data_IF_479779863389
#
_entry.id   IF_479779863389
#
_cell.length_a   1.000
_cell.length_b   1.000
_cell.length_c   1.000
_cell.angle_alpha   90.00
_cell.angle_beta   90.00
_cell.angle_gamma   90.00
#
_symmetry.space_group_name_H-M   'P 1'
#
loop_
_entity.id
_entity.type
_entity.pdbx_description
1 polymer ?
#
# COMPACT_ATOMS: atom_id res chain seq x y z
N UNK A 1 -55.12 43.23 17.22
CA UNK A 1 -54.65 41.84 17.97
C UNK A 1 -53.37 41.41 16.44
N UNK A 2 -52.14 41.50 16.97
CA UNK A 2 -51.29 41.33 15.50
C UNK A 2 -50.26 40.12 16.54
N UNK A 3 -50.50 38.98 15.70
CA UNK A 3 -50.01 37.56 15.68
C UNK A 3 -48.47 37.83 15.40
N UNK A 4 -47.47 37.83 15.87
CA UNK A 4 -46.40 37.63 15.68
C UNK A 4 -45.69 36.27 15.81
N UNK A 5 -45.31 35.62 14.40
CA UNK A 5 -44.77 34.39 14.03
C UNK A 5 -43.62 34.08 14.33
N UNK A 6 -43.07 33.71 15.29
CA UNK A 6 -41.38 33.33 15.56
C UNK A 6 -40.92 32.35 14.60
N UNK A 7 -40.19 32.66 13.89
CA UNK A 7 -39.67 31.21 12.64
C UNK A 7 -38.69 30.79 13.81
N UNK A 8 -38.20 29.88 14.34
CA UNK A 8 -37.14 28.95 14.82
C UNK A 8 -36.72 28.45 13.59
N UNK A 9 -35.58 29.02 13.95
CA UNK A 9 -34.22 28.56 12.63
C UNK A 9 -33.63 27.08 13.05
N UNK A 10 -33.99 25.83 13.16
CA UNK A 10 -33.27 24.74 13.92
C UNK A 10 -31.97 24.66 12.38
N UNK A 11 -30.76 25.34 13.44
CA UNK A 11 -29.54 25.04 12.31
C UNK A 11 -29.44 23.07 13.01
N UNK A 12 -29.40 22.84 11.93
CA UNK A 12 -29.17 21.25 11.62
C UNK A 12 -27.32 21.49 11.79
N UNK A 13 -26.65 21.10 13.17
CA UNK A 13 -25.12 20.66 12.94
C UNK A 13 -25.06 19.56 12.51
N UNK A 14 -24.70 19.26 11.50
CA UNK A 14 -24.30 17.89 10.22
C UNK A 14 -23.32 17.67 11.71
N UNK A 15 -23.05 16.38 12.76
CA UNK A 15 -22.38 16.10 13.17
C UNK A 15 -21.17 15.51 12.32
N UNK A 16 -20.11 16.11 11.38
CA UNK A 16 -19.21 15.06 10.79
C UNK A 16 -18.29 14.00 11.92
N UNK A 17 -18.31 13.11 11.84
CA UNK A 17 -18.12 11.50 12.49
C UNK A 17 -16.10 11.66 12.01
N UNK A 18 -15.87 12.26 12.90
CA UNK A 18 -14.57 12.64 12.82
C UNK A 18 -13.84 10.64 12.80
N UNK A 19 -13.67 9.91 12.01
CA UNK A 19 -12.99 8.90 12.37
C UNK A 19 -12.00 9.01 13.30
N UNK A 20 -11.88 8.49 14.78
CA UNK A 20 -10.99 8.52 15.96
C UNK A 20 -9.83 7.97 15.60
N UNK A 21 -9.52 7.57 14.11
CA UNK A 21 -8.18 7.58 13.76
C UNK A 21 -7.41 8.43 12.65
N UNK A 22 -6.40 9.48 13.13
CA UNK A 22 -5.60 10.19 11.76
C UNK A 22 -5.61 9.48 10.58
N UNK A 23 -5.31 10.49 9.85
CA UNK A 23 -5.46 10.35 8.19
C UNK A 23 -3.87 9.05 8.52
N UNK A 24 -3.68 7.79 8.08
CA UNK A 24 -2.97 7.23 7.34
C UNK A 24 -1.95 7.32 6.42
N UNK A 25 -0.74 7.61 6.52
CA UNK A 25 0.17 8.31 5.73
C UNK A 25 1.64 7.27 5.45
N UNK A 26 2.25 7.00 4.28
CA UNK A 26 3.69 6.76 4.01
C UNK A 26 4.30 7.07 3.92
N UNK A 27 5.74 7.61 4.32
CA UNK A 27 6.89 8.62 3.88
C UNK A 27 8.23 7.90 3.34
N UNK A 28 8.79 7.46 1.89
CA UNK A 28 9.85 6.57 2.01
C UNK A 28 11.08 7.81 1.86
N UNK A 29 11.96 7.22 1.75
CA UNK A 29 13.67 8.22 1.92
C UNK A 29 14.19 6.96 1.29
N UNK A 30 14.51 7.26 0.05
CA UNK A 30 15.20 6.85 -0.83
C UNK A 30 16.50 6.62 -0.69
N UNK A 31 16.82 7.66 0.12
CA UNK A 31 18.55 8.12 0.27
C UNK A 31 18.70 7.03 1.21
N UNK A 32 17.74 6.80 2.47
CA UNK A 32 17.97 6.10 3.29
C UNK A 32 17.50 4.62 3.29
N UNK A 33 17.00 4.13 1.85
CA UNK A 33 16.13 2.91 2.34
C UNK A 33 15.16 2.65 3.58
N UNK A 34 14.39 3.52 3.78
CA UNK A 34 13.63 3.29 5.22
C UNK A 34 12.17 3.97 4.09
N UNK A 35 11.14 3.17 4.88
CA UNK A 35 9.67 3.75 5.13
C UNK A 35 8.83 4.21 6.33
N UNK A 36 7.93 4.95 6.79
CA UNK A 36 7.67 4.79 7.78
C UNK A 36 6.14 4.94 7.68
N UNK A 37 5.49 4.27 8.14
CA UNK A 37 4.04 4.01 8.61
C UNK A 37 3.71 5.41 9.23
N UNK A 38 2.31 6.27 9.10
CA UNK A 38 2.39 7.37 9.87
C UNK A 38 0.78 7.26 10.12
N UNK A 39 0.54 7.77 11.37
CA UNK A 39 -1.08 7.52 11.37
C UNK A 39 -1.24 9.47 12.20
N UNK A 40 -1.96 10.04 11.99
CA UNK A 40 -2.18 11.36 12.66
C UNK A 40 -0.41 12.11 12.58
N UNK A 41 -0.02 12.33 11.40
CA UNK A 41 1.98 12.79 11.18
C UNK A 41 2.72 12.46 12.28
N UNK A 42 2.26 11.15 12.86
CA UNK A 42 3.20 10.48 14.42
C UNK A 42 3.71 9.23 13.31
N UNK A 43 5.11 8.40 13.54
CA UNK A 43 5.62 7.66 12.68
C UNK A 43 5.00 6.38 13.96
N UNK A 44 4.36 5.27 13.37
CA UNK A 44 3.58 4.13 14.26
C UNK A 44 4.59 3.14 14.22
N UNK A 45 5.48 2.84 13.16
CA UNK A 45 6.13 1.84 12.49
C UNK A 45 7.53 2.50 11.26
N UNK A 46 8.62 2.05 11.61
CA UNK A 46 9.65 2.03 10.51
C UNK A 46 10.37 0.36 9.95
N UNK A 47 10.83 0.53 8.41
CA UNK A 47 10.80 -0.65 7.79
C UNK A 47 11.95 -0.27 6.98
N UNK A 48 13.17 -1.39 6.93
CA UNK A 48 14.01 -1.07 5.86
C UNK A 48 13.41 -1.61 4.74
N UNK A 49 13.63 -1.10 3.58
CA UNK A 49 13.33 -1.30 2.25
C UNK A 49 14.03 -1.80 1.28
N UNK A 50 14.25 -2.10 -0.21
CA UNK A 50 14.81 -1.77 -1.14
C UNK A 50 14.09 -1.03 -2.00
N UNK A 51 14.81 0.64 -2.29
CA UNK A 51 14.31 0.94 -3.64
C UNK A 51 15.11 0.51 -5.12
N UNK A 52 14.72 1.54 -5.76
CA UNK A 52 15.38 1.52 -6.88
C UNK A 52 16.61 1.71 -7.26
N UNK A 53 17.77 0.74 -8.16
CA UNK A 53 19.07 1.03 -8.36
C UNK A 53 19.16 2.46 -9.51
N UNK A 54 19.70 3.02 -9.05
CA UNK A 54 19.98 4.21 -10.45
C UNK A 54 19.59 4.46 -11.79
N UNK A 55 19.30 3.13 -12.29
CA UNK A 55 19.51 2.94 -13.37
C UNK A 55 17.90 2.51 -13.69
N UNK A 56 16.65 2.54 -12.26
CA UNK A 56 15.58 2.23 -12.86
C UNK A 56 15.17 2.52 -11.53
N UNK A 57 15.29 4.06 -10.96
CA UNK A 57 15.19 4.91 -9.67
C UNK A 57 13.62 4.62 -9.48
N UNK A 58 13.12 4.49 -7.76
CA UNK A 58 11.71 4.95 -7.58
C UNK A 58 11.34 6.30 -7.70
N UNK A 59 10.32 6.40 -8.10
CA UNK A 59 9.67 7.97 -8.63
C UNK A 59 9.48 8.27 -7.52
N UNK A 60 10.21 9.51 -7.38
CA UNK A 60 9.62 11.05 -6.10
C UNK A 60 8.58 11.40 -6.93
N UNK A 61 8.13 11.88 -5.37
CA UNK A 61 6.66 12.70 -5.40
C UNK A 61 5.64 11.96 -4.31
N UNK A 62 4.87 12.77 -4.40
CA UNK A 62 2.82 12.33 -3.44
C UNK A 62 2.29 11.76 -4.60
N UNK A 63 2.03 10.55 -3.99
CA UNK A 63 0.79 9.22 -4.87
C UNK A 63 0.08 9.18 -3.76
N UNK A 64 -1.11 8.40 -4.52
CA UNK A 64 -2.31 7.95 -3.24
C UNK A 64 -2.25 6.30 -3.33
N UNK A 65 -1.87 5.46 -2.48
CA UNK A 65 -2.21 3.98 -2.45
C UNK A 65 -3.95 3.63 -1.51
N UNK A 66 -4.28 3.44 -3.15
CA UNK A 66 -5.78 3.09 -2.72
C UNK A 66 -6.21 1.49 -3.59
N UNK A 67 -5.44 0.75 -4.21
CA UNK A 67 -5.32 -0.15 -4.85
C UNK A 67 -4.22 -1.48 -4.12
N UNK A 68 -4.91 -2.67 -3.51
CA UNK A 68 -3.83 -3.97 -2.75
C UNK A 68 -4.29 -4.79 -3.94
N UNK A 69 -3.71 -6.03 -4.44
CA UNK A 69 -3.81 -6.76 -5.06
C UNK A 69 -3.29 -7.88 -4.00
N UNK A 70 -3.80 -8.88 -3.44
CA UNK A 70 -3.33 -10.32 -2.64
C UNK A 70 -3.41 -11.30 -3.06
N UNK A 71 -2.13 -12.19 -3.12
CA UNK A 71 -1.86 -13.46 -4.17
C UNK A 71 -1.43 -13.09 -5.56
N UNK A 72 -0.76 -11.75 -5.73
CA UNK A 72 -0.66 -11.53 -7.16
C UNK A 72 -0.27 -12.77 -7.86
N UNK A 73 -0.37 -12.74 -9.16
CA UNK A 73 0.28 -13.27 -10.39
C UNK A 73 1.76 -12.46 -10.73
N UNK A 74 2.58 -12.73 -11.29
CA UNK A 74 3.86 -11.73 -11.84
C UNK A 74 3.36 -11.92 -13.51
N UNK A 75 3.40 -11.03 -14.34
CA UNK A 75 3.78 -10.95 -15.64
C UNK A 75 4.96 -10.27 -15.50
N UNK A 76 6.21 -10.54 -16.11
CA UNK A 76 7.52 -10.16 -16.34
C UNK A 76 7.29 -8.86 -17.35
N UNK A 77 7.46 -7.18 -16.83
CA UNK A 77 7.52 -6.33 -17.91
C UNK A 77 8.03 -6.20 -18.97
N UNK A 78 7.48 -5.75 -20.24
CA UNK A 78 8.59 -5.64 -21.65
C UNK A 78 9.52 -5.03 -21.25
N UNK A 79 10.37 -4.95 -20.37
CA UNK A 79 11.93 -4.18 -20.25
C UNK A 79 13.03 -5.17 -20.59
N UNK A 80 14.61 -4.84 -20.67
CA UNK A 80 15.59 -5.44 -21.17
C UNK A 80 15.97 -6.28 -20.16
N UNK A 81 15.93 -6.09 -18.81
CA UNK A 81 16.43 -6.90 -17.61
C UNK A 81 15.27 -7.48 -17.34
N UNK A 82 13.90 -7.64 -18.05
CA UNK A 82 13.23 -8.95 -17.82
C UNK A 82 12.74 -9.96 -19.15
N UNK A 83 13.27 -9.50 -19.99
CA UNK A 83 14.02 -10.33 -21.13
C UNK A 83 14.17 -11.66 -20.63
N UNK A 84 13.19 -12.93 -20.72
CA UNK A 84 13.81 -14.22 -21.19
C UNK A 84 12.93 -14.72 -19.66
N UNK A 85 12.61 -13.98 -18.85
CA UNK A 85 11.78 -14.37 -17.66
C UNK A 85 10.40 -14.86 -18.11
N UNK A 86 9.87 -15.84 -17.08
CA UNK A 86 8.37 -16.41 -17.49
C UNK A 86 7.43 -15.91 -16.37
N UNK A 87 5.75 -15.65 -16.56
CA UNK A 87 5.59 -15.54 -15.82
C UNK A 87 5.14 -16.40 -14.53
N UNK A 88 4.57 -15.78 -13.46
CA UNK A 88 4.64 -16.62 -12.22
C UNK A 88 3.32 -16.65 -11.34
N UNK A 89 2.42 -17.79 -11.42
CA UNK A 89 1.21 -18.18 -10.73
C UNK A 89 1.02 -17.48 -9.15
N UNK A 90 -0.32 -16.87 -8.72
CA UNK A 90 -0.13 -16.75 -7.63
C UNK A 90 -0.10 -17.83 -6.60
N UNK A 91 1.22 -17.43 -5.40
CA UNK A 91 1.47 -18.77 -4.42
C UNK A 91 2.78 -19.27 -5.11
N UNK A 92 3.18 -18.98 -6.14
CA UNK A 92 4.43 -19.64 -6.76
C UNK A 92 5.10 -19.46 -5.40
N UNK A 93 6.46 -20.65 -5.44
CA UNK A 93 7.23 -20.20 -4.56
C UNK A 93 8.46 -19.01 -5.57
N UNK A 94 8.48 -19.16 -6.44
CA UNK A 94 9.07 -18.33 -7.35
C UNK A 94 8.91 -16.86 -8.00
N UNK A 95 7.35 -16.69 -7.47
CA UNK A 95 6.93 -15.39 -7.51
C UNK A 95 7.73 -14.23 -6.88
N UNK A 96 7.52 -13.17 -7.49
CA UNK A 96 8.60 -11.83 -6.73
C UNK A 96 7.86 -11.14 -5.73
N UNK A 97 6.77 -11.56 -6.23
CA UNK A 97 5.84 -10.44 -5.42
C UNK A 97 5.31 -10.91 -4.21
N UNK A 98 5.70 -11.90 -3.79
CA UNK A 98 4.75 -12.82 -2.85
C UNK A 98 3.17 -12.72 -2.35
N UNK A 99 3.01 -12.00 -1.33
CA UNK A 99 1.75 -12.28 -1.01
C UNK A 99 0.70 -11.13 -1.37
N UNK A 100 1.28 -9.96 -1.70
CA UNK A 100 0.79 -8.73 -1.72
C UNK A 100 0.90 -7.75 -3.01
N UNK A 101 0.93 -6.94 -3.79
CA UNK A 101 0.82 -5.64 -4.57
C UNK A 101 0.28 -4.38 -3.71
N UNK A 102 0.96 -4.00 -3.16
CA UNK A 102 0.49 -2.30 -2.73
C UNK A 102 0.73 -1.25 -3.85
N UNK A 103 0.01 -0.96 -4.73
CA UNK A 103 0.20 0.06 -5.51
C UNK A 103 -0.07 1.18 -5.19
N UNK A 104 1.30 2.64 -5.77
CA UNK A 104 1.47 3.93 -5.21
C UNK A 104 1.07 4.71 -6.95
N UNK A 105 1.73 3.87 -7.91
CA UNK A 105 1.57 4.38 -9.11
C UNK A 105 1.38 3.09 -10.45
N UNK A 106 0.33 3.24 -10.37
CA UNK A 106 -0.37 2.20 -11.52
C UNK A 106 0.41 2.29 -12.65
N UNK A 107 0.50 1.25 -13.76
CA UNK A 107 0.38 -0.03 -13.48
C UNK A 107 1.64 -0.64 -12.94
N UNK A 108 3.11 0.17 -12.84
CA UNK A 108 4.22 -0.23 -12.93
C UNK A 108 5.32 -0.51 -11.07
N UNK A 109 4.43 0.76 -10.54
CA UNK A 109 4.86 0.77 -8.96
C UNK A 109 4.14 0.54 -7.96
N UNK A 110 4.77 -0.38 -7.25
CA UNK A 110 4.07 -0.79 -6.22
C UNK A 110 5.16 -1.24 -5.14
N UNK A 111 4.39 -1.44 -3.74
CA UNK A 111 5.21 -1.98 -2.61
C UNK A 111 4.98 -3.24 -2.51
N UNK A 112 5.91 -4.60 -2.02
CA UNK A 112 5.94 -5.32 -1.87
C UNK A 112 6.70 -6.83 -1.28
N UNK A 113 6.47 -8.05 -0.73
CA UNK A 113 7.23 -8.23 -0.35
C UNK A 113 8.69 -9.05 -1.16
N UNK A 114 9.52 -9.52 -0.77
CA UNK A 114 10.64 -10.10 -1.10
C UNK A 114 10.90 -11.70 -0.31
N UNK A 115 11.34 -12.39 -0.87
CA UNK A 115 12.50 -13.15 -0.44
C UNK A 115 14.27 -13.20 -0.47
N UNK A 116 14.63 -11.85 -0.84
CA UNK A 116 15.81 -11.45 -0.37
C UNK A 116 15.92 -10.25 0.46
N UNK A 117 15.95 -10.96 1.84
CA UNK A 117 15.36 -9.76 2.74
C UNK A 117 17.39 -9.27 3.50
N UNK A 118 18.21 -9.85 3.18
CA UNK A 118 19.73 -9.28 2.87
C UNK A 118 19.90 -8.23 2.17
N UNK A 119 18.96 -8.23 1.09
CA UNK A 119 18.86 -6.95 0.13
C UNK A 119 18.38 -5.47 0.52
N UNK A 120 17.67 -5.40 2.08
CA UNK A 120 16.72 -4.59 2.28
C UNK A 120 17.77 -3.57 2.82
N UNK A 121 17.50 -2.44 2.91
CA UNK A 121 18.64 -1.24 3.19
C UNK A 121 19.45 -1.02 1.99
N UNK A 122 18.95 -1.74 0.55
CA UNK A 122 20.07 -0.79 -0.04
C UNK A 122 18.85 -0.35 -1.55
N UNK A 123 19.68 -0.18 -2.34
CA UNK A 123 18.87 0.09 -3.85
C UNK A 123 19.29 -0.59 -4.72
N UNK A 124 18.07 -2.10 -4.66
CA UNK A 124 18.26 -2.93 -5.49
C UNK A 124 17.21 -3.40 -6.37
N UNK A 125 16.08 -2.83 -6.58
CA UNK A 125 15.31 -2.72 -7.04
C UNK A 125 14.82 -2.49 -8.29
N UNK A 126 13.94 -2.49 -9.69
CA UNK A 126 13.79 -2.28 -10.81
C UNK A 126 12.19 -0.70 -10.25
N UNK A 127 12.55 -0.19 -9.33
CA UNK A 127 11.34 1.04 -8.98
C UNK A 127 10.45 0.73 -8.32
N UNK A 128 10.31 -0.56 -7.57
CA UNK A 128 8.89 -0.65 -6.59
C UNK A 128 9.70 -0.86 -5.91
N UNK A 129 9.21 -0.87 -4.16
CA UNK A 129 9.48 -1.01 -3.06
C UNK A 129 9.34 -2.11 -2.72
N UNK A 130 10.46 -2.93 -2.30
CA UNK A 130 10.36 -4.18 -1.49
C UNK A 130 10.56 -3.97 0.05
N UNK A 131 9.77 -4.71 0.76
CA UNK A 131 10.38 -5.04 1.97
C UNK A 131 9.76 -6.66 2.49
N UNK A 132 10.24 -7.10 4.00
CA UNK A 132 10.25 -8.01 4.31
C UNK A 132 8.97 -8.70 4.13
N UNK A 133 8.66 -10.38 3.93
CA UNK A 133 7.00 -10.62 3.34
C UNK A 133 6.55 -10.30 4.35
N UNK A 134 6.39 -10.62 5.60
CA UNK A 134 5.68 -10.20 7.16
C UNK A 134 5.34 -9.39 7.08
N UNK A 135 5.83 -8.54 6.92
CA UNK A 135 5.92 -6.65 6.80
C UNK A 135 5.00 -6.28 5.87
N UNK A 136 5.27 -6.27 4.56
CA UNK A 136 4.20 -6.59 3.44
C UNK A 136 2.66 -6.75 3.65
N UNK A 137 2.84 -7.90 4.55
CA UNK A 137 1.39 -8.37 4.65
C UNK A 137 0.88 -7.64 5.82
N UNK A 138 1.59 -7.32 7.17
CA UNK A 138 1.19 -6.45 8.15
C UNK A 138 1.05 -4.98 7.42
N UNK A 139 1.44 -4.56 6.58
CA UNK A 139 0.80 -3.42 6.16
C UNK A 139 -0.26 -3.15 5.20
N UNK A 140 -0.11 -4.13 4.04
CA UNK A 140 -1.60 -4.56 3.24
C UNK A 140 -2.53 -4.56 4.42
N UNK A 141 -2.53 -5.67 5.07
CA UNK A 141 -3.58 -5.72 6.43
C UNK A 141 -4.06 -3.88 6.86
N UNK A 142 -3.04 -3.14 7.40
CA UNK A 142 -2.90 -2.12 8.03
C UNK A 142 -4.09 -1.41 7.05
N UNK A 143 -3.59 -1.35 6.08
CA UNK A 143 -4.01 -0.44 5.47
C UNK A 143 -5.61 -0.27 4.40
N UNK A 144 -5.87 -1.83 4.55
CA UNK A 144 -7.07 -2.33 4.58
C UNK A 144 -8.40 -2.09 5.79
N UNK A 145 -7.77 -2.30 6.56
CA UNK A 145 -8.46 -1.97 7.83
C UNK A 145 -8.70 -0.64 8.15
N UNK A 146 -7.91 0.34 8.06
CA UNK A 146 -8.09 1.58 8.21
C UNK A 146 -8.44 2.34 6.51
N UNK A 147 -8.87 1.73 5.65
CA UNK A 147 -9.16 2.13 4.73
C UNK A 147 -10.35 1.63 4.13
N UNK A 148 -11.52 1.21 5.15
CA UNK A 148 -12.70 0.69 4.54
C UNK A 148 -12.90 -0.41 4.19
N UNK A 149 -11.85 -1.39 3.88
CA UNK A 149 -11.18 -2.94 3.23
C UNK A 149 -11.75 -3.61 4.02
N UNK A 150 -11.32 -3.79 5.22
CA UNK A 150 -11.15 -4.72 6.48
C UNK A 150 -11.41 -6.15 6.19
N UNK A 151 -11.13 -7.16 6.49
CA UNK A 151 -11.20 -8.43 6.22
C UNK A 151 -10.89 -9.42 7.26
N UNK A 152 -11.43 -10.46 7.83
CA UNK A 152 -11.01 -11.36 8.52
C UNK A 152 -9.75 -12.15 8.70
N UNK A 153 -9.32 -12.87 9.52
CA UNK A 153 -7.76 -14.29 9.13
C UNK A 153 -8.02 -15.01 8.33
N UNK A 154 -9.92 -15.02 8.42
CA UNK A 154 -9.98 -16.76 7.43
C UNK A 154 -10.21 -16.45 6.16
N UNK A 155 -10.51 -15.29 6.02
CA UNK A 155 -10.46 -14.10 4.27
C UNK A 155 -8.75 -14.23 3.65
N UNK A 156 -7.99 -13.99 4.71
CA UNK A 156 -6.41 -14.22 4.36
C UNK A 156 -6.10 -14.97 4.16
N UNK A 157 -6.27 -16.31 4.82
CA UNK A 157 -6.06 -17.59 4.60
C UNK A 157 -6.47 -18.10 3.57
N UNK A 158 -7.54 -17.76 3.30
CA UNK A 158 -8.59 -18.58 1.92
C UNK A 158 -7.82 -18.05 0.92
N UNK A 159 -7.37 -16.25 0.68
CA UNK A 159 -7.02 -15.86 -0.62
C UNK A 159 -5.67 -16.29 -1.15
N UNK A 160 -4.85 -16.51 0.61
CA UNK A 160 -3.07 -16.92 0.31
C UNK A 160 -3.11 -18.37 -0.21
N UNK A 161 -4.52 -19.24 -0.29
CA UNK A 161 -4.53 -20.77 -0.47
C UNK A 161 -4.95 -20.79 -2.50
N UNK A 162 -5.64 -19.77 -2.67
CA UNK A 162 -5.81 -19.71 -3.93
C UNK A 162 -5.10 -19.62 -5.12
N UNK A 163 -5.32 -20.49 -6.14
CA UNK A 163 -4.60 -20.36 -7.70
C UNK A 163 -5.17 -19.11 -8.27
N UNK A 164 -5.90 -17.83 -7.41
CA UNK A 164 -6.30 -16.46 -8.32
C UNK A 164 -5.90 -15.53 -7.28
N UNK A 165 -5.48 -14.30 -8.06
CA UNK A 165 -4.91 -13.07 -7.03
C UNK A 165 -6.55 -12.47 -6.71
N UNK A 166 -6.87 -11.76 -5.59
CA UNK A 166 -8.00 -10.66 -4.80
C UNK A 166 -7.26 -9.65 -4.92
N UNK A 167 -8.13 -8.62 -5.82
CA UNK A 167 -8.05 -7.15 -5.86
C UNK A 167 -8.93 -6.63 -5.33
N UNK A 168 -8.84 -5.79 -4.40
CA UNK A 168 -9.12 -4.88 -3.62
C UNK A 168 -8.89 -2.95 -3.46
N UNK A 169 -9.94 -2.62 -3.85
CA UNK A 169 -9.88 -1.23 -3.84
C UNK A 169 -10.41 -0.76 -2.02
N UNK A 170 -9.56 0.58 -1.76
CA UNK A 170 -9.96 1.36 -0.30
C UNK A 170 -10.66 2.04 -0.59
N UNK A 171 -11.71 2.67 -0.08
CA UNK A 171 -12.69 3.58 0.45
C UNK A 171 -11.95 4.81 0.14
N UNK A 172 -11.09 5.00 1.40
CA UNK A 172 -10.20 6.00 1.69
C UNK A 172 -8.97 5.16 1.55
N UNK A 173 -8.05 6.41 0.33
CA UNK A 173 -6.69 6.05 0.26
C UNK A 173 -5.65 6.54 1.55
N UNK A 174 -4.52 6.00 1.43
CA UNK A 174 -3.69 6.28 2.34
C UNK A 174 -2.73 7.71 0.90
N UNK A 175 -1.92 8.06 1.43
CA UNK A 175 -0.84 9.32 0.93
C UNK A 175 0.43 8.64 1.11
N UNK A 176 0.67 8.53 0.49
CA UNK A 176 2.38 7.97 0.47
C UNK A 176 3.70 9.34 -0.53
N UNK A 177 4.54 9.73 0.57
CA UNK A 177 5.50 10.53 0.19
C UNK A 177 6.68 9.82 -0.11
N UNK A 178 7.53 10.23 -1.46
CA UNK A 178 8.87 9.23 -1.63
C UNK A 178 9.66 10.69 -2.14
N UNK A 179 10.66 10.48 -1.27
CA UNK A 179 11.80 11.50 -1.43
C UNK A 179 13.56 10.85 -1.16
N UNK A 180 14.35 12.00 -1.18
CA UNK A 180 15.84 11.55 -1.20
C UNK A 180 15.98 10.97 0.45
#
# INVERSE_FOLDING_TARGET
>A
MTRIFAILLSTLFALEASSAGGEVSLAVSTKKNIMELRVGGKTLRRYDVSVGKKAHPTPHGTFRVNHIVWNPAWVPPKETWAKGKKPEAPGSKKNPMKVVKIFFKEPDYYIHGTSHEDALGGAASHGCIRMAQADAFRLGRFLMDNGGAARDGAWYTKVLQRGVPADVRLKASATIVIGP
#
